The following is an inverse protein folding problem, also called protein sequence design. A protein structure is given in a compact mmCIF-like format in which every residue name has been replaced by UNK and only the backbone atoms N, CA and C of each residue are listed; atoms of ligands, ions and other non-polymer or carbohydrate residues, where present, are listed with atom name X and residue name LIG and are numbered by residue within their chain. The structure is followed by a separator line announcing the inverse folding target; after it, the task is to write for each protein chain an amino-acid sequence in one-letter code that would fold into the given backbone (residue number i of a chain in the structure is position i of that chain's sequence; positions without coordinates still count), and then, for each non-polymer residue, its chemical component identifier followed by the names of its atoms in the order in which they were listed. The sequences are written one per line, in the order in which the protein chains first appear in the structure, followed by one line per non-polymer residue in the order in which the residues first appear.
data_IF_447069350442
#
_entry.id   IF_447069350442
#
_cell.length_a   1.000
_cell.length_b   1.000
_cell.length_c   1.000
_cell.angle_alpha   90.00
_cell.angle_beta   90.00
_cell.angle_gamma   90.00
#
_symmetry.space_group_name_H-M   'P 1'
#
loop_
_entity.id
_entity.type
_entity.pdbx_description
1 polymer ?
#
# COMPACT_ATOMS: atom_id res chain seq x y z
N UNK A 1 -24.99 -2.40 -8.45
CA UNK A 1 -25.30 -2.01 -7.23
C UNK A 1 -26.02 -3.74 -6.43
N UNK A 2 -25.75 -3.84 -5.56
CA UNK A 2 -26.53 -4.85 -4.18
C UNK A 2 -27.11 -4.64 -2.86
N UNK A 3 -27.78 -5.04 -2.75
CA UNK A 3 -28.69 -4.14 -1.02
C UNK A 3 -28.08 -5.70 0.26
N UNK A 4 -28.54 -5.45 0.81
CA UNK A 4 -27.29 -6.27 1.72
C UNK A 4 -27.89 -7.67 1.82
N UNK A 5 -29.21 -7.43 1.59
CA UNK A 5 -30.05 -9.17 1.34
C UNK A 5 -29.81 -10.04 -0.27
N UNK A 6 -29.80 -9.10 -0.88
CA UNK A 6 -29.04 -9.50 -2.47
C UNK A 6 -27.63 -9.46 -2.61
N UNK A 7 -26.60 -9.38 -1.75
CA UNK A 7 -25.56 -9.68 -1.25
C UNK A 7 -25.13 -10.61 -0.92
N UNK A 8 -26.23 -11.33 0.53
CA UNK A 8 -26.31 -12.22 1.13
C UNK A 8 -26.37 -13.47 0.67
N UNK A 9 -27.85 -13.31 -0.69
CA UNK A 9 -28.07 -14.20 -1.24
C UNK A 9 -26.77 -14.48 -2.48
N UNK A 10 -26.23 -13.53 -2.79
CA UNK A 10 -25.27 -13.93 -3.71
C UNK A 10 -23.50 -14.73 -2.88
N UNK A 11 -23.21 -14.13 -2.22
CA UNK A 11 -22.47 -14.38 -1.15
C UNK A 11 -22.37 -14.41 0.16
N UNK A 12 -23.02 -15.70 0.55
CA UNK A 12 -23.38 -15.97 2.21
C UNK A 12 -22.61 -15.62 2.91
N UNK A 13 -21.64 -15.46 3.06
CA UNK A 13 -20.47 -14.92 4.25
C UNK A 13 -20.42 -13.37 4.61
N UNK A 14 -21.02 -12.32 3.82
CA UNK A 14 -21.37 -11.53 4.17
C UNK A 14 -22.77 -11.13 4.81
N UNK A 15 -22.37 -10.53 5.96
CA UNK A 15 -24.01 -10.06 6.85
C UNK A 15 -24.13 -9.01 7.31
N UNK A 16 -24.23 -8.06 5.97
CA UNK A 16 -24.27 -6.13 6.50
C UNK A 16 -25.72 -6.49 6.89
N UNK A 17 -25.74 -5.31 7.68
CA UNK A 17 -27.19 -4.05 8.12
C UNK A 17 -27.95 -4.18 6.71
N UNK A 18 -28.92 -3.93 6.89
CA UNK A 18 -30.12 -3.43 6.11
C UNK A 18 -29.68 -2.21 4.95
N UNK A 19 -28.93 -1.15 5.87
CA UNK A 19 -28.96 0.33 5.90
C UNK A 19 -27.54 0.23 4.79
N UNK A 20 -26.95 -1.20 5.01
CA UNK A 20 -25.82 -0.95 3.91
C UNK A 20 -25.73 -1.17 2.45
N UNK A 21 -25.06 -0.86 1.39
CA UNK A 21 -25.25 -1.49 0.13
C UNK A 21 -23.71 -1.56 -0.29
N UNK A 22 -23.72 -3.03 -1.46
CA UNK A 22 -22.47 -3.13 -2.07
C UNK A 22 -22.38 -3.05 -3.45
N UNK A 23 -21.51 -2.23 -4.14
CA UNK A 23 -21.18 -2.03 -5.15
C UNK A 23 -20.28 -3.47 -5.82
N UNK A 24 -20.60 -3.91 -6.40
CA UNK A 24 -19.96 -5.35 -7.01
C UNK A 24 -19.40 -5.46 -8.11
N UNK A 25 -18.05 -5.84 -8.62
CA UNK A 25 -17.72 -5.60 -9.96
C UNK A 25 -16.90 -7.35 -9.91
N UNK A 26 -17.23 -7.97 -11.40
CA UNK A 26 -16.92 -8.99 -11.55
C UNK A 26 -15.75 -9.56 -12.00
N UNK A 27 -14.93 -8.31 -12.59
CA UNK A 27 -13.37 -8.11 -12.99
C UNK A 27 -12.72 -7.84 -12.03
N UNK A 28 -13.15 -7.24 -10.58
CA UNK A 28 -12.50 -7.31 -9.42
C UNK A 28 -11.99 -8.25 -8.88
N UNK A 29 -10.20 -8.29 -8.13
CA UNK A 29 -9.73 -9.29 -7.81
C UNK A 29 -8.48 -8.58 -7.10
N UNK A 30 -7.50 -9.58 -6.88
CA UNK A 30 -6.27 -9.08 -6.04
C UNK A 30 -4.85 -9.97 -6.92
N UNK A 31 -3.92 -9.20 -6.59
CA UNK A 31 -2.50 -8.75 -7.16
C UNK A 31 -1.57 -9.78 -6.32
N UNK A 32 -0.91 -10.86 -6.88
CA UNK A 32 0.14 -11.82 -6.25
C UNK A 32 1.13 -11.25 -6.26
N UNK A 33 1.43 -10.03 -5.18
CA UNK A 33 2.48 -8.62 -4.83
C UNK A 33 4.08 -9.51 -5.17
N UNK A 34 4.12 -10.48 -4.11
CA UNK A 34 5.53 -11.05 -4.39
C UNK A 34 5.76 -11.85 -5.94
N UNK A 35 4.96 -12.39 -6.53
CA UNK A 35 4.97 -12.73 -8.05
C UNK A 35 5.28 -11.63 -8.79
N UNK A 36 4.28 -10.17 -8.33
CA UNK A 36 4.56 -9.29 -9.51
C UNK A 36 6.10 -8.26 -9.32
N UNK A 37 6.62 -8.27 -8.14
CA UNK A 37 8.14 -7.81 -7.80
C UNK A 37 8.82 -8.49 -8.83
N UNK A 38 8.85 -9.66 -8.20
CA UNK A 38 10.16 -11.15 -9.05
C UNK A 38 9.85 -11.05 -10.50
N UNK A 39 8.69 -10.93 -11.25
CA UNK A 39 8.80 -10.57 -12.60
C UNK A 39 9.18 -9.21 -13.17
N UNK A 40 8.63 -7.88 -12.68
CA UNK A 40 9.71 -6.89 -12.51
C UNK A 40 10.94 -7.00 -12.74
N UNK A 41 11.36 -7.37 -11.17
CA UNK A 41 13.08 -7.56 -11.17
C UNK A 41 13.52 -8.14 -11.96
N UNK A 42 13.14 -9.55 -12.58
CA UNK A 42 13.73 -10.45 -13.67
C UNK A 42 13.80 -9.47 -15.14
N UNK A 43 12.78 -8.62 -15.56
CA UNK A 43 12.23 -8.13 -16.41
C UNK A 43 13.14 -7.26 -16.43
N UNK A 44 13.79 -6.00 -15.45
CA UNK A 44 15.05 -5.41 -15.37
C UNK A 44 16.40 -5.95 -15.58
N UNK A 45 16.75 -6.88 -15.03
CA UNK A 45 17.73 -7.20 -15.30
C UNK A 45 17.81 -7.98 -16.57
N UNK A 46 16.64 -8.39 -17.45
CA UNK A 46 17.11 -8.79 -18.70
C UNK A 46 17.26 -7.51 -19.71
N UNK A 47 16.68 -6.61 -19.10
CA UNK A 47 17.06 -5.48 -20.04
C UNK A 47 18.35 -4.18 -19.54
N UNK A 48 19.08 -5.56 -18.73
CA UNK A 48 20.43 -4.67 -17.99
C UNK A 48 20.63 -3.68 -17.07
N UNK A 49 18.93 -3.50 -16.21
CA UNK A 49 19.35 -3.04 -14.94
C UNK A 49 19.94 -3.84 -13.94
N UNK A 50 21.03 -3.00 -13.03
CA UNK A 50 21.27 -3.45 -11.90
C UNK A 50 20.82 -3.12 -11.10
N UNK A 51 21.14 -4.14 -9.95
CA UNK A 51 19.98 -3.96 -8.91
C UNK A 51 20.68 -4.79 -7.90
N UNK A 52 21.37 -3.41 -6.61
CA UNK A 52 22.13 -3.56 -5.35
C UNK A 52 21.14 -4.11 -3.99
N UNK A 53 20.96 -5.27 -4.31
CA UNK A 53 19.98 -6.07 -2.44
C UNK A 53 21.02 -5.53 -1.44
N UNK A 54 20.18 -5.32 -0.35
CA UNK A 54 21.05 -5.08 1.12
C UNK A 54 21.98 -3.79 1.20
N UNK A 55 21.70 -3.14 0.00
CA UNK A 55 23.00 -1.89 -0.05
C UNK A 55 22.05 -0.42 0.54
N UNK A 56 21.63 0.02 1.78
CA UNK A 56 21.37 1.00 2.47
C UNK A 56 21.70 1.99 2.03
N UNK A 57 20.57 3.34 1.18
CA UNK A 57 21.53 4.29 1.24
C UNK A 57 21.65 5.06 1.93
N UNK A 58 22.68 5.93 1.91
CA UNK A 58 22.98 6.34 3.54
C UNK A 58 22.89 8.26 3.73
N UNK A 59 22.77 8.46 2.34
CA UNK A 59 22.85 10.02 1.71
C UNK A 59 22.98 9.89 0.04
N UNK A 60 22.11 11.10 0.08
CA UNK A 60 22.36 11.60 -1.30
C UNK A 60 22.78 13.00 -2.02
N UNK A 61 23.23 13.49 -2.90
CA UNK A 61 23.00 15.04 -3.74
C UNK A 61 22.85 15.43 -5.16
N UNK A 62 22.38 16.58 -4.92
CA UNK A 62 22.28 16.61 -6.59
C UNK A 62 22.67 17.90 -6.55
N UNK A 63 23.75 18.45 -7.53
CA UNK A 63 24.13 19.40 -8.48
C UNK A 63 24.93 19.33 -9.43
N UNK A 64 24.67 20.62 -9.98
CA UNK A 64 24.96 20.90 -11.60
C UNK A 64 24.00 19.91 -11.93
N UNK A 65 24.18 19.41 -13.39
CA UNK A 65 23.33 17.99 -14.06
C UNK A 65 23.39 16.93 -14.03
N UNK A 66 23.63 16.37 -12.22
CA UNK A 66 24.12 15.14 -12.27
C UNK A 66 23.20 14.85 -10.69
N UNK A 67 23.49 13.64 -10.52
CA UNK A 67 22.69 13.02 -8.85
C UNK A 67 24.30 12.03 -8.46
N UNK A 68 24.38 12.11 -7.22
CA UNK A 68 25.47 11.18 -6.29
C UNK A 68 24.17 10.79 -5.27
N UNK A 69 24.59 9.31 -5.10
CA UNK A 69 23.79 8.22 -4.05
C UNK A 69 25.07 7.51 -3.75
N UNK A 70 24.84 7.67 -2.06
CA UNK A 70 26.06 7.38 -1.44
C UNK A 70 25.81 6.22 -0.56
N UNK A 71 26.43 4.96 -0.47
CA UNK A 71 25.93 3.52 0.28
C UNK A 71 27.43 3.48 0.74
N UNK A 72 27.21 2.46 1.65
CA UNK A 72 28.71 1.72 2.26
C UNK A 72 29.51 0.90 1.25
N UNK A 73 28.96 0.38 0.17
CA UNK A 73 29.46 -0.06 -1.16
C UNK A 73 30.67 1.09 -1.62
N UNK A 74 29.77 2.26 -1.65
CA UNK A 74 30.23 3.67 -2.58
C UNK A 74 29.43 4.95 -2.93
N UNK A 75 29.90 5.79 -4.15
CA UNK A 75 29.03 6.40 -4.33
C UNK A 75 28.84 6.32 -6.27
N UNK A 76 27.48 5.87 -6.05
CA UNK A 76 27.05 6.03 -7.20
C UNK A 76 26.46 7.54 -8.18
N UNK A 77 27.07 7.74 -9.73
CA UNK A 77 26.51 8.92 -10.29
C UNK A 77 25.90 8.93 -11.13
N UNK A 78 24.47 9.65 -11.45
CA UNK A 78 24.02 9.61 -12.53
C UNK A 78 23.60 11.15 -12.83
N UNK A 79 22.25 11.33 -14.33
CA UNK A 79 21.68 12.14 -14.32
C UNK A 79 20.50 12.20 -13.84
N UNK A 80 19.70 11.46 -13.20
CA UNK A 80 18.39 11.78 -12.85
C UNK A 80 18.65 10.55 -11.68
N UNK A 81 17.71 10.85 -10.18
CA UNK A 81 17.48 10.28 -9.33
C UNK A 81 15.73 9.98 -9.27
N UNK A 82 15.25 8.82 -8.73
CA UNK A 82 14.15 8.40 -9.00
C UNK A 82 14.12 8.07 -7.19
N UNK A 83 13.11 8.94 -6.20
CA UNK A 83 13.17 8.31 -4.95
C UNK A 83 11.77 7.94 -4.64
N UNK A 84 11.79 6.55 -4.23
CA UNK A 84 10.58 5.06 -4.22
C UNK A 84 11.16 4.62 -2.76
N UNK A 85 11.43 5.17 -1.57
CA UNK A 85 11.83 4.96 -0.58
C UNK A 85 10.60 4.56 0.21
N UNK A 86 9.85 5.02 -0.27
CA UNK A 86 8.27 4.01 1.06
C UNK A 86 8.46 4.95 2.33
N UNK A 87 8.65 4.35 3.56
CA UNK A 87 8.65 4.37 5.11
C UNK A 87 9.55 5.12 5.47
N UNK A 88 10.96 4.86 4.43
CA UNK A 88 11.89 6.10 4.49
C UNK A 88 11.77 6.94 3.78
N UNK A 89 10.99 7.51 3.18
CA UNK A 89 10.59 8.41 2.04
C UNK A 89 11.42 10.03 2.77
N UNK A 90 10.83 10.22 3.90
CA UNK A 90 10.90 11.51 5.37
C UNK A 90 12.48 11.49 5.37
N UNK A 91 13.24 10.16 5.39
CA UNK A 91 14.90 10.13 6.06
C UNK A 91 15.60 10.92 4.74
N UNK A 92 15.48 10.40 3.67
CA UNK A 92 16.24 10.79 2.80
C UNK A 92 15.70 12.23 1.79
N UNK A 93 14.26 12.43 2.03
CA UNK A 93 13.79 13.81 1.78
C UNK A 93 12.84 14.17 2.81
N UNK A 94 13.64 15.05 3.52
CA UNK A 94 13.40 15.85 4.99
C UNK A 94 12.13 16.65 4.59
N UNK A 95 12.23 17.42 3.60
CA UNK A 95 11.09 17.99 2.79
C UNK A 95 9.59 17.64 2.72
N UNK A 96 9.59 16.47 2.76
CA UNK A 96 8.31 15.33 2.76
C UNK A 96 8.25 14.55 4.61
N UNK A 97 8.38 15.02 5.61
CA UNK A 97 8.32 14.30 6.38
C UNK A 97 7.29 14.61 6.85
N UNK A 98 6.16 15.56 6.62
CA UNK A 98 4.89 15.80 6.99
C UNK A 98 3.78 15.00 5.94
N UNK A 99 4.94 14.99 4.96
CA UNK A 99 3.50 14.63 3.66
C UNK A 99 3.66 13.18 3.42
N UNK A 100 4.93 12.10 4.20
CA UNK A 100 4.74 10.91 3.83
C UNK A 100 4.68 10.42 4.97
N UNK A 101 4.00 9.97 6.04
CA UNK A 101 3.67 9.39 7.34
C UNK A 101 3.66 7.92 7.54
N UNK A 102 4.82 7.29 8.08
CA UNK A 102 4.79 6.25 8.37
C UNK A 102 3.68 5.40 9.07
N UNK A 103 2.61 4.45 9.40
CA UNK A 103 1.75 4.13 10.15
C UNK A 103 2.07 3.05 10.28
N UNK A 104 2.06 2.37 12.02
CA UNK A 104 1.58 0.81 11.55
C UNK A 104 0.38 0.77 11.39
N UNK A 105 0.28 -1.11 10.61
CA UNK A 105 -0.86 -1.51 10.47
C UNK A 105 -0.94 -3.06 11.07
N UNK A 106 -1.69 -3.43 11.20
CA UNK A 106 -1.61 -5.01 11.11
C UNK A 106 -2.89 -6.21 10.07
N UNK A 107 -2.51 -6.97 9.60
CA UNK A 107 -3.34 -8.62 8.88
C UNK A 107 -3.20 -9.35 9.89
N UNK A 108 -4.53 -9.84 10.04
CA UNK A 108 -5.24 -11.10 10.46
C UNK A 108 -5.84 -12.13 9.76
N UNK A 109 -5.13 -13.54 8.99
CA UNK A 109 -5.60 -14.69 8.65
C UNK A 109 -6.48 -15.29 9.73
N UNK A 110 -7.29 -16.03 9.29
CA UNK A 110 -8.53 -16.41 10.71
C UNK A 110 -9.26 -17.61 9.43
N UNK A 111 -8.96 -18.85 10.31
CA UNK A 111 -9.92 -19.67 10.10
C UNK A 111 -11.26 -19.61 9.98
N UNK A 112 -12.30 -19.86 8.55
CA UNK A 112 -13.20 -19.35 8.91
C UNK A 112 -13.91 -20.88 9.73
N UNK A 113 -14.70 -20.75 10.37
CA UNK A 113 -15.58 -21.21 10.68
C UNK A 113 -16.43 -22.53 10.08
N UNK A 114 -16.89 -21.85 8.89
CA UNK A 114 -16.89 -22.34 7.38
C UNK A 114 -16.73 -21.89 6.40
N UNK A 115 -15.52 -22.46 5.92
CA UNK A 115 -14.54 -22.36 5.26
C UNK A 115 -15.15 -22.65 3.78
N UNK A 116 -16.15 -23.17 3.11
CA UNK A 116 -16.62 -23.13 2.05
C UNK A 116 -17.11 -21.79 1.34
N UNK A 117 -17.35 -20.99 2.29
CA UNK A 117 -18.08 -19.54 2.33
C UNK A 117 -16.93 -18.36 1.80
N UNK A 118 -15.80 -18.80 2.15
CA UNK A 118 -14.79 -17.84 2.15
C UNK A 118 -13.74 -18.13 0.58
N UNK A 119 -13.98 -19.29 0.37
CA UNK A 119 -13.17 -19.27 -1.41
C UNK A 119 -13.26 -18.50 -2.25
N UNK A 120 -12.23 -18.56 -3.55
CA UNK A 120 -12.45 -17.04 -4.43
C UNK A 120 -13.59 -16.86 -5.15
N UNK A 121 -14.45 -18.24 -5.81
CA UNK A 121 -15.72 -18.38 -6.27
C UNK A 121 -16.76 -17.91 -5.29
N UNK A 122 -16.69 -17.80 -3.59
CA UNK A 122 -17.97 -17.67 -3.39
C UNK A 122 -17.80 -16.40 -2.12
N UNK A 123 -16.56 -15.81 -1.97
CA UNK A 123 -15.86 -14.83 -1.53
C UNK A 123 -14.91 -13.77 -2.17
N UNK A 124 -15.74 -12.59 -2.41
CA UNK A 124 -14.99 -11.80 -3.24
C UNK A 124 -14.01 -11.06 -2.41
N UNK A 125 -12.78 -10.41 -2.94
CA UNK A 125 -12.23 -9.38 -2.22
C UNK A 125 -13.03 -8.39 -2.11
N UNK A 126 -12.56 -7.53 -0.69
CA UNK A 126 -13.66 -6.58 -0.54
C UNK A 126 -13.13 -5.19 0.02
N UNK A 127 -13.80 -4.07 -0.27
CA UNK A 127 -13.20 -2.82 0.55
C UNK A 127 -14.83 -2.37 1.20
N UNK A 128 -14.55 -2.06 2.82
CA UNK A 128 -15.90 -2.12 3.07
C UNK A 128 -15.78 -0.83 4.42
N UNK A 129 -16.38 0.11 4.28
CA UNK A 129 -16.52 1.18 4.88
C UNK A 129 -17.47 1.02 5.78
N UNK A 130 -17.30 1.12 7.07
CA UNK A 130 -18.24 0.63 8.37
C UNK A 130 -17.98 1.90 9.40
N UNK A 131 -19.54 2.00 10.72
CA UNK A 131 -19.06 2.75 11.54
C UNK A 131 -17.48 2.58 12.45
N UNK A 132 -17.34 1.66 12.65
CA UNK A 132 -16.34 1.28 13.03
C UNK A 132 -14.76 1.07 12.31
N UNK A 133 -14.91 1.23 11.20
CA UNK A 133 -13.77 1.91 10.07
C UNK A 133 -13.55 1.05 9.07
N UNK A 134 -12.92 1.45 8.06
CA UNK A 134 -12.49 1.01 6.74
C UNK A 134 -12.16 -0.37 6.80
N UNK A 135 -12.51 -1.41 6.51
CA UNK A 135 -12.45 -2.63 6.28
C UNK A 135 -11.52 -3.07 4.75
N UNK A 136 -10.95 -4.33 4.97
CA UNK A 136 -10.28 -4.73 3.29
C UNK A 136 -9.98 -6.15 3.85
N UNK A 137 -10.47 -7.16 2.73
CA UNK A 137 -9.86 -8.57 3.19
C UNK A 137 -10.05 -9.16 1.60
N UNK A 138 -9.59 -10.52 1.63
CA UNK A 138 -9.41 -11.26 0.68
C UNK A 138 -9.70 -13.31 0.95
N UNK A 139 -10.41 -13.88 -0.38
CA UNK A 139 -10.83 -14.92 0.34
C UNK A 139 -9.72 -16.02 0.72
N UNK A 140 -9.70 -17.17 1.05
CA UNK A 140 -8.71 -18.16 1.23
C UNK A 140 -7.80 -18.37 -0.03
N UNK A 141 -6.53 -17.75 0.30
CA UNK A 141 -5.86 -18.13 -0.82
C UNK A 141 -4.09 -18.54 -0.04
N UNK A 142 -3.80 -19.41 -0.86
CA UNK A 142 -2.21 -19.80 -0.46
C UNK A 142 -2.24 -20.18 0.85
N UNK A 143 -2.36 -19.44 1.99
CA UNK A 143 -2.95 -19.82 3.85
C UNK A 143 -3.98 -20.35 3.77
N UNK A 144 -4.12 -21.35 4.86
CA UNK A 144 -5.40 -21.52 5.33
C UNK A 144 -6.66 -20.71 5.64
N UNK A 145 -6.74 -19.13 5.36
CA UNK A 145 -7.40 -18.29 6.11
C UNK A 145 -7.80 -17.18 5.53
N UNK A 146 -9.08 -16.99 5.55
CA UNK A 146 -9.20 -15.34 5.03
C UNK A 146 -8.69 -14.68 5.89
N UNK A 147 -8.47 -13.54 5.37
CA UNK A 147 -7.55 -12.39 5.67
C UNK A 147 -8.01 -10.79 5.99
N UNK A 148 -8.07 -10.27 6.96
CA UNK A 148 -8.50 -9.03 7.11
C UNK A 148 -7.74 -7.94 7.51
N UNK A 149 -7.87 -7.26 6.83
CA UNK A 149 -7.46 -5.68 7.60
C UNK A 149 -7.86 -4.30 7.67
N UNK A 150 -7.48 -3.46 8.45
CA UNK A 150 -8.42 -2.24 8.66
C UNK A 150 -7.47 -1.47 8.34
N UNK A 151 -8.15 -0.23 7.20
CA UNK A 151 -7.03 0.73 7.33
C UNK A 151 -7.04 1.79 8.50
N UNK A 152 -5.83 2.59 8.62
CA UNK A 152 -5.45 3.11 10.10
C UNK A 152 -5.65 2.32 11.17
N UNK A 153 -5.37 1.30 10.86
CA UNK A 153 -5.61 0.13 12.10
C UNK A 153 -5.95 0.54 13.70
N UNK A 154 -4.44 1.74 14.34
CA UNK A 154 -4.61 1.69 15.83
C UNK A 154 -4.50 3.06 15.07
N UNK A 155 -4.17 3.78 14.16
CA UNK A 155 -3.53 5.28 13.89
C UNK A 155 -2.50 5.48 14.60
N UNK A 156 -1.23 4.35 14.65
CA UNK A 156 0.11 4.32 15.64
C UNK A 156 1.11 5.05 14.15
N UNK A 157 1.04 6.20 14.58
CA UNK A 157 2.32 7.34 13.53
C UNK A 157 3.89 6.22 14.35
N UNK A 158 4.05 5.87 13.45
CA UNK A 158 5.76 5.17 13.76
C UNK A 158 7.16 5.51 12.68
N UNK A 159 8.14 5.45 13.77
CA UNK A 159 9.80 5.56 12.42
C UNK A 159 9.50 4.15 12.17
N UNK A 160 10.11 3.48 11.34
CA UNK A 160 10.21 2.19 10.19
C UNK A 160 10.80 1.46 10.47
N UNK A 161 12.41 1.68 11.35
CA UNK A 161 13.32 1.21 12.19
C UNK A 161 13.01 1.05 13.08
N UNK A 162 12.32 1.96 13.93
CA UNK A 162 11.61 1.87 15.71
C UNK A 162 10.16 1.28 15.78
N UNK A 163 9.31 0.68 14.60
CA UNK A 163 8.37 0.12 14.74
C UNK A 163 8.62 -1.17 15.92
N UNK A 164 7.39 -1.15 16.37
CA UNK A 164 6.79 -2.61 16.90
C UNK A 164 6.62 -3.78 16.04
N UNK A 165 7.40 -4.74 15.34
CA UNK A 165 6.85 -5.89 14.73
C UNK A 165 6.22 -7.07 15.46
N UNK A 166 6.23 -7.25 16.64
CA UNK A 166 5.58 -7.71 17.40
C UNK A 166 3.49 -7.50 16.72
N UNK A 167 3.14 -8.07 17.18
CA UNK A 167 1.36 -8.65 17.10
C UNK A 167 0.75 -9.08 18.74
N UNK A 168 -0.12 -8.14 19.07
CA UNK A 168 -0.65 -8.12 20.38
C UNK A 168 -2.22 -8.44 20.33
N UNK A 169 -2.64 -8.84 21.18
CA UNK A 169 -3.91 -9.07 21.63
C UNK A 169 -5.06 -7.89 20.87
N UNK A 170 -4.33 -6.59 21.35
CA UNK A 170 -5.26 -5.38 21.21
C UNK A 170 -5.27 -5.50 19.23
N UNK A 171 -4.53 -5.53 18.99
CA UNK A 171 -4.38 -5.39 17.18
C UNK A 171 -5.55 -6.75 16.83
N UNK A 172 -5.58 -7.78 17.15
CA UNK A 172 -6.53 -8.62 17.07
C UNK A 172 -7.63 -8.60 17.23
N UNK A 173 -8.47 -7.52 18.95
CA UNK A 173 -9.44 -6.94 19.03
C UNK A 173 -9.89 -6.09 18.12
N UNK A 174 -9.18 -5.28 17.21
CA UNK A 174 -10.09 -4.25 16.20
C UNK A 174 -10.50 -5.27 15.19
N UNK A 175 -9.91 -5.83 14.95
CA UNK A 175 -9.72 -6.71 13.42
C UNK A 175 -11.13 -7.52 13.94
N UNK A 176 -11.30 -8.50 14.78
CA UNK A 176 -12.32 -8.97 15.54
C UNK A 176 -13.62 -8.10 15.54
N UNK A 177 -14.06 -7.23 16.45
CA UNK A 177 -14.97 -6.63 15.84
C UNK A 177 -15.38 -6.69 14.56
N UNK A 178 -14.95 -6.23 13.33
CA UNK A 178 -15.60 -6.48 11.74
C UNK A 178 -15.80 -7.84 11.89
N UNK A 179 -14.77 -8.51 12.01
CA UNK A 179 -14.84 -10.17 11.23
C UNK A 179 -16.22 -10.49 12.56
N UNK A 180 -16.74 -9.93 13.60
CA UNK A 180 -17.84 -11.23 14.54
C UNK A 180 -19.03 -9.92 13.45
N UNK A 181 -19.15 -8.59 13.36
CA UNK A 181 -20.34 -8.24 13.03
C UNK A 181 -20.17 -8.80 11.38
N UNK A 182 -19.88 -8.32 10.97
CA UNK A 182 -20.08 -8.74 9.37
C UNK A 182 -19.61 -10.06 8.50
N UNK A 183 -18.55 -10.90 9.01
CA UNK A 183 -18.06 -12.40 8.70
C UNK A 183 -18.92 -13.48 9.91
N UNK A 184 -19.71 -13.17 10.98
CA UNK A 184 -19.65 -14.40 11.84
C UNK A 184 -19.31 -15.53 11.51
N UNK A 185 -19.56 -16.23 10.59
CA UNK A 185 -19.06 -17.70 9.87
C UNK A 185 -17.26 -18.07 9.78
N UNK A 186 -17.10 -16.39 9.66
CA UNK A 186 -15.25 -16.50 9.94
C UNK A 186 -14.63 -16.61 10.65
N UNK A 187 -15.29 -16.18 12.20
CA UNK A 187 -14.92 -15.75 13.76
C UNK A 187 -14.32 -17.09 13.91
N UNK A 188 -13.40 -18.19 13.55
CA UNK A 188 -12.91 -18.69 13.60
C UNK A 188 -11.47 -18.76 14.59
N UNK A 189 -10.49 -20.02 14.95
CA UNK A 189 -9.18 -19.60 14.96
C UNK A 189 -8.28 -18.51 14.63
N UNK A 190 -7.33 -17.63 15.22
CA UNK A 190 -6.15 -17.00 14.47
C UNK A 190 -4.95 -17.94 13.76
N UNK A 191 -5.13 -18.16 12.91
CA UNK A 191 -3.80 -18.56 11.98
C UNK A 191 -2.51 -17.75 12.57
N UNK A 192 -2.86 -16.50 11.64
CA UNK A 192 -1.61 -15.53 11.51
C UNK A 192 -2.08 -14.08 11.49
N UNK A 193 -0.90 -13.60 12.63
CA UNK A 193 -0.93 -12.08 12.54
C UNK A 193 0.47 -11.42 11.98
N UNK A 194 0.28 -10.08 10.94
CA UNK A 194 1.57 -10.00 10.41
C UNK A 194 1.33 -8.35 10.34
N UNK A 195 2.34 -7.60 11.02
CA UNK A 195 2.60 -5.81 10.81
C UNK A 195 3.00 -5.57 9.79
N UNK A 196 2.45 -4.44 9.56
CA UNK A 196 2.79 -3.83 8.29
C UNK A 196 2.76 -2.35 8.00
N UNK A 197 3.21 -1.82 7.10
CA UNK A 197 3.68 -0.15 7.40
C UNK A 197 2.48 0.66 6.17
N UNK A 198 1.86 1.27 6.15
CA UNK A 198 1.40 2.41 5.15
C UNK A 198 2.28 3.66 5.60
N UNK A 199 2.68 4.30 4.41
CA UNK A 199 2.94 5.31 4.05
C UNK A 199 2.01 6.84 3.82
N UNK A 200 1.39 7.53 4.68
CA UNK A 200 0.28 8.03 4.17
C UNK A 200 0.32 9.46 3.44
N UNK A 201 -0.12 10.07 3.22
CA UNK A 201 -0.16 11.87 2.84
C UNK A 201 -1.48 12.33 3.75
N UNK A 202 -1.25 13.44 4.11
CA UNK A 202 -2.52 14.44 4.67
C UNK A 202 -3.73 13.96 4.12
N UNK A 203 -3.92 13.39 2.88
CA UNK A 203 -5.11 13.63 1.93
C UNK A 203 -5.13 12.39 1.29
N UNK A 204 -4.97 11.11 1.73
CA UNK A 204 -4.26 10.23 1.34
C UNK A 204 -4.08 9.93 -0.12
N UNK A 205 -3.70 10.72 -1.09
CA UNK A 205 -3.68 10.05 -2.33
C UNK A 205 -1.86 10.26 -2.49
N UNK A 206 -1.71 9.77 -3.54
CA UNK A 206 -0.44 9.43 -3.66
C UNK A 206 0.61 10.57 -3.97
N UNK A 207 2.10 11.39 -3.92
CA UNK A 207 2.77 11.85 -4.27
C UNK A 207 3.77 11.47 -5.05
N UNK A 208 3.25 11.60 -6.36
CA UNK A 208 4.49 11.64 -7.41
C UNK A 208 4.70 12.64 -8.22
N UNK A 209 6.09 13.67 -7.93
CA UNK A 209 6.36 14.82 -8.73
C UNK A 209 8.09 14.67 -8.68
N UNK A 210 8.39 15.99 -8.96
CA UNK A 210 9.82 16.46 -9.27
C UNK A 210 9.79 17.36 -7.90
N UNK A 211 11.05 17.01 -7.32
CA UNK A 211 11.75 17.60 -5.90
C UNK A 211 11.83 19.34 -6.31
N UNK A 212 10.91 20.30 -5.61
CA UNK A 212 10.69 21.47 -6.35
C UNK A 212 12.00 22.06 -6.24
N UNK A 213 13.19 22.30 -5.88
CA UNK A 213 14.57 22.71 -5.78
C UNK A 213 15.22 21.94 -6.66
N UNK A 214 14.88 20.68 -7.17
CA UNK A 214 15.90 19.77 -7.27
C UNK A 214 15.51 19.12 -8.53
N UNK A 215 14.82 19.61 -10.20
CA UNK A 215 14.14 19.19 -11.06
C UNK A 215 14.92 17.62 -11.85
N UNK A 216 16.21 17.20 -11.43
CA UNK A 216 16.40 16.57 -11.83
C UNK A 216 16.15 14.46 -10.69
N UNK A 217 15.84 15.31 -9.84
CA UNK A 217 15.27 14.26 -8.32
C UNK A 217 13.37 14.41 -8.76
N UNK A 218 13.05 12.83 -9.06
CA UNK A 218 11.93 12.55 -8.54
C UNK A 218 11.31 11.47 -7.76
N UNK A 219 10.56 11.97 -7.13
CA UNK A 219 9.82 11.11 -6.02
C UNK A 219 8.45 10.94 -5.91
N UNK A 220 8.46 9.35 -5.46
CA UNK A 220 6.98 9.02 -5.56
C UNK A 220 6.80 8.37 -3.97
N UNK A 221 5.78 8.99 -3.33
CA UNK A 221 5.50 8.85 -1.90
C UNK A 221 4.03 8.76 -1.53
N UNK A 222 4.00 8.32 -0.10
CA UNK A 222 2.53 8.73 0.28
C UNK A 222 1.68 7.80 0.02
N UNK A 223 1.64 6.79 -0.69
CA UNK A 223 0.52 5.26 -1.05
C UNK A 223 -0.25 4.92 -0.61
N UNK A 224 -0.43 5.50 1.17
CA UNK A 224 -1.68 5.44 1.75
C UNK A 224 -2.36 3.93 1.45
N UNK A 225 -1.02 2.82 1.62
CA UNK A 225 -1.89 1.83 1.69
C UNK A 225 -2.76 0.82 0.57
N UNK A 226 -3.00 1.88 -0.48
CA UNK A 226 -3.74 1.53 -1.45
C UNK A 226 -2.66 1.51 -2.79
N UNK A 227 -0.92 1.69 -2.87
CA UNK A 227 -0.60 1.96 -4.26
C UNK A 227 -0.06 0.86 -4.57
N UNK A 228 0.12 -0.09 -4.55
CA UNK A 228 0.39 -0.98 -4.82
C UNK A 228 0.03 -1.98 -6.46
N UNK A 229 -1.37 -1.64 -6.75
CA UNK A 229 -2.21 -2.46 -8.28
C UNK A 229 -1.31 -1.08 -8.76
N UNK A 230 -0.92 0.00 -8.32
CA UNK A 230 -0.68 1.00 -9.68
C UNK A 230 0.87 0.77 -9.96
N UNK A 231 2.03 -0.38 -9.54
CA UNK A 231 3.30 -0.25 -9.38
C UNK A 231 3.44 -0.28 -11.08
N UNK A 232 2.91 -0.99 -12.32
CA UNK A 232 3.26 -0.37 -13.28
C UNK A 232 3.02 0.74 -14.07
N UNK A 233 2.05 1.24 -13.91
CA UNK A 233 1.54 2.74 -13.98
C UNK A 233 2.42 3.79 -13.25
N UNK A 234 2.65 3.34 -12.22
CA UNK A 234 3.61 4.38 -11.52
C UNK A 234 5.08 4.27 -12.52
N UNK A 235 5.60 2.96 -12.54
CA UNK A 235 6.93 2.82 -13.19
C UNK A 235 7.02 3.18 -14.31
N UNK A 236 5.97 3.44 -15.28
CA UNK A 236 5.60 4.20 -16.67
C UNK A 236 5.86 5.67 -16.26
N UNK A 237 5.58 6.13 -15.37
CA UNK A 237 5.29 8.08 -14.88
C UNK A 237 6.44 8.08 -14.45
N UNK A 238 6.99 7.68 -13.95
CA UNK A 238 8.30 7.66 -13.17
C UNK A 238 9.51 7.84 -14.52
N UNK A 239 9.61 7.25 -15.09
CA UNK A 239 10.19 6.73 -16.44
C UNK A 239 9.70 8.39 -17.21
N UNK A 240 8.99 8.20 -18.02
CA UNK A 240 9.07 9.69 -18.47
C UNK A 240 8.98 11.18 -17.96
N UNK A 241 8.61 10.92 -16.42
CA UNK A 241 9.03 11.97 -15.76
C UNK A 241 10.85 12.28 -15.74
N UNK A 242 11.73 10.99 -15.15
CA UNK A 242 12.94 11.22 -15.99
C UNK A 242 13.58 11.36 -17.13
N UNK A 243 12.90 10.95 -17.68
CA UNK A 243 13.26 10.83 -19.52
C UNK A 243 13.11 12.18 -20.29
N UNK A 244 11.86 12.45 -19.86
CA UNK A 244 11.20 13.31 -20.95
C UNK A 244 10.99 14.41 -19.99
N UNK A 245 10.48 14.60 -19.17
CA UNK A 245 10.24 16.02 -18.09
C UNK A 245 8.85 15.81 -17.55
N UNK A 246 8.28 15.22 -18.22
CA UNK A 246 6.79 15.17 -17.99
C UNK A 246 6.42 14.10 -18.62
N UNK A 247 4.95 13.54 -17.58
CA UNK A 247 4.42 12.51 -17.96
C UNK A 247 2.98 13.09 -19.11
N UNK A 248 2.71 11.74 -19.87
CA UNK A 248 1.61 11.84 -20.68
C UNK A 248 0.16 11.86 -19.84
N UNK A 249 0.27 11.25 -18.36
CA UNK A 249 -0.74 11.12 -17.52
C UNK A 249 -0.93 12.49 -16.56
N UNK A 250 -2.30 12.64 -16.84
CA UNK A 250 -2.73 14.03 -15.45
C UNK A 250 -2.57 13.59 -14.14
N UNK A 251 -1.26 14.46 -13.78
CA UNK A 251 -0.81 14.29 -11.78
C UNK A 251 -1.18 15.50 -11.36
N UNK A 252 -1.99 16.58 -11.59
CA UNK A 252 -2.19 17.15 -11.20
C UNK A 252 -2.69 17.07 -9.58
N UNK A 253 -3.49 15.96 -9.74
CA UNK A 253 -3.64 14.80 -8.01
C UNK A 253 -2.67 14.63 -7.62
N UNK A 254 -1.40 14.41 -7.67
CA UNK A 254 -0.33 14.02 -7.04
C UNK A 254 0.81 14.90 -7.18
N UNK A 255 0.63 16.31 -7.62
CA UNK A 255 1.87 17.23 -7.36
C UNK A 255 2.02 17.69 -5.74
N UNK A 256 3.58 18.10 -5.45
CA UNK A 256 3.66 18.60 -4.32
C UNK A 256 3.09 19.68 -3.61
N UNK A 257 2.42 20.57 -5.05
CA UNK A 257 2.27 22.09 -4.95
C UNK A 257 0.84 21.94 -4.09
N UNK A 258 -0.28 21.08 -4.43
CA UNK A 258 -1.74 20.85 -3.63
C UNK A 258 -1.08 21.23 -2.16
N UNK A 259 0.14 20.52 -1.51
CA UNK A 259 -0.23 21.08 -0.56
C UNK A 259 0.28 22.49 0.24
N UNK A 260 0.84 23.37 -0.80
CA UNK A 260 1.18 24.73 -0.27
C UNK A 260 0.28 25.74 -0.40
N UNK A 261 -0.88 25.29 -0.72
CA UNK A 261 -2.02 25.79 -0.66
C UNK A 261 -3.05 25.76 0.69
N UNK A 262 -2.28 25.79 2.06
CA UNK A 262 -3.15 25.55 3.18
C UNK A 262 -2.20 26.32 4.21
N UNK A 263 -1.55 26.94 4.10
CA UNK A 263 -0.37 27.77 5.49
C UNK A 263 -1.20 29.28 5.71
#
# INVERSE_FOLDING_TARGET
MLDAAALRARFPAYQLPPDMAAVYQADGGFVLSERAIVNYVNAAHDLGAEIHAREPVLAWEAGGNGVAVRTAAGTYRAARLILTAGSWTADLVPALRRLAQPERQVMLWVQPRRPELFRPAQFPVFNMEAPEGHYYGFPIFGIPGFKVGRYHHRREAVHPDAMDRSCHAEDEAVLREGIRKYFPDGDGPTLSMKTCLFTNSPDEHFIIDRHPALPQVIVAAGFSGHGFKFCSVVGEILAELALEGQSRWDLTLFRLSRFDAGG
#
